data_IF_795584513029
#
_entry.id   IF_795584513029
#
_cell.length_a   1.000
_cell.length_b   1.000
_cell.length_c   1.000
_cell.angle_alpha   90.00
_cell.angle_beta   90.00
_cell.angle_gamma   90.00
#
_symmetry.space_group_name_H-M   'P 1'
#
loop_
_entity.id
_entity.type
_entity.pdbx_description
1 polymer ?
#
# COMPACT_ATOMS: atom_id res chain seq x y z
N UNK A 1 -51.09 66.77 -26.02
CA UNK A 1 -50.94 65.48 -26.19
C UNK A 1 -49.90 64.76 -26.74
N UNK A 2 -49.23 64.09 -25.93
CA UNK A 2 -48.36 62.98 -26.56
C UNK A 2 -47.69 62.24 -25.42
N UNK A 3 -48.18 61.36 -24.62
CA UNK A 3 -47.55 60.69 -23.38
C UNK A 3 -46.23 59.70 -24.02
N UNK A 4 -45.13 60.02 -23.58
CA UNK A 4 -44.03 59.06 -23.33
C UNK A 4 -44.61 57.58 -22.90
N UNK A 5 -44.29 56.58 -23.58
CA UNK A 5 -44.48 55.11 -23.68
C UNK A 5 -43.41 54.40 -22.68
N UNK A 6 -43.78 53.69 -21.56
CA UNK A 6 -43.13 52.76 -20.55
C UNK A 6 -42.25 52.14 -21.07
N UNK A 7 -41.05 52.55 -19.67
CA UNK A 7 -40.07 51.64 -18.80
C UNK A 7 -40.46 50.19 -19.31
N UNK A 8 -39.34 49.73 -20.15
CA UNK A 8 -39.47 48.31 -20.12
C UNK A 8 -38.93 47.52 -18.61
N UNK A 9 -39.69 46.61 -17.77
CA UNK A 9 -39.10 46.32 -16.98
C UNK A 9 -38.26 44.96 -17.51
N UNK A 10 -36.55 45.20 -17.48
CA UNK A 10 -35.35 43.98 -17.77
C UNK A 10 -35.92 43.17 -16.44
N UNK A 11 -36.56 42.08 -16.57
CA UNK A 11 -36.54 41.00 -15.88
C UNK A 11 -34.99 40.44 -15.46
N UNK A 12 -34.57 40.65 -14.65
CA UNK A 12 -33.21 40.13 -14.21
C UNK A 12 -33.49 38.35 -13.78
N UNK A 13 -33.58 37.65 -14.78
CA UNK A 13 -33.68 36.24 -14.01
C UNK A 13 -33.25 35.76 -12.71
N UNK A 14 -33.89 35.19 -11.77
CA UNK A 14 -32.87 34.98 -10.60
C UNK A 14 -31.91 34.05 -10.92
N UNK A 15 -30.90 34.61 -9.95
CA UNK A 15 -29.41 33.67 -10.06
C UNK A 15 -29.99 32.75 -9.79
N UNK A 16 -29.91 31.36 -10.30
CA UNK A 16 -29.80 29.76 -9.86
C UNK A 16 -29.18 30.13 -9.02
N UNK A 17 -29.83 29.33 -7.63
CA UNK A 17 -29.59 28.54 -6.54
C UNK A 17 -27.90 27.79 -6.76
N UNK A 18 -26.95 28.26 -5.87
CA UNK A 18 -25.67 27.43 -5.89
C UNK A 18 -25.62 25.81 -5.73
N UNK A 19 -25.99 24.86 -6.22
CA UNK A 19 -25.81 23.37 -6.39
C UNK A 19 -25.11 22.88 -6.39
N UNK A 20 -24.32 22.19 -5.19
CA UNK A 20 -23.45 21.14 -5.12
C UNK A 20 -23.19 20.08 -6.26
N UNK A 21 -22.54 19.68 -6.96
CA UNK A 21 -22.65 19.02 -7.48
C UNK A 21 -22.26 17.60 -7.29
N UNK A 22 -22.69 15.97 -7.83
CA UNK A 22 -22.64 15.12 -6.85
C UNK A 22 -21.05 14.94 -7.04
N UNK A 23 -20.38 14.01 -6.12
CA UNK A 23 -18.82 13.71 -6.35
C UNK A 23 -19.09 12.63 -7.22
N UNK A 24 -18.51 11.96 -7.88
CA UNK A 24 -18.04 10.59 -8.63
C UNK A 24 -17.86 9.69 -7.70
N UNK A 25 -16.53 9.51 -6.83
CA UNK A 25 -16.26 9.66 -6.01
C UNK A 25 -16.57 9.83 -4.37
N UNK A 26 -17.92 9.25 -4.09
CA UNK A 26 -18.20 10.18 -3.02
C UNK A 26 -20.05 9.83 -2.89
N UNK A 27 -20.48 11.33 -2.52
CA UNK A 27 -22.08 11.61 -2.13
C UNK A 27 -22.34 12.71 -1.65
N UNK A 28 -23.80 12.84 -1.61
CA UNK A 28 -24.20 14.49 -0.96
C UNK A 28 -24.65 14.20 0.35
N UNK A 29 -24.17 14.70 1.46
CA UNK A 29 -25.32 14.53 2.95
C UNK A 29 -25.97 15.80 2.98
N UNK A 30 -26.89 15.57 3.75
CA UNK A 30 -27.76 16.42 3.74
C UNK A 30 -27.38 17.10 5.37
N UNK A 31 -27.16 18.36 5.66
CA UNK A 31 -26.23 19.04 7.10
C UNK A 31 -27.51 19.62 7.82
N UNK A 32 -28.57 19.90 7.12
CA UNK A 32 -29.89 20.37 8.24
C UNK A 32 -31.20 20.38 6.76
N UNK A 33 -32.40 20.80 7.93
CA UNK A 33 -33.60 20.30 7.66
C UNK A 33 -34.15 21.29 6.38
N UNK A 34 -33.10 22.32 6.05
CA UNK A 34 -33.51 23.10 4.82
C UNK A 34 -32.91 22.83 3.74
N UNK A 35 -32.59 21.91 3.58
CA UNK A 35 -31.72 20.87 2.77
C UNK A 35 -30.44 21.28 2.02
N UNK A 36 -29.84 21.63 2.71
CA UNK A 36 -28.44 21.82 2.62
C UNK A 36 -28.12 20.66 2.24
N UNK A 37 -27.01 20.84 1.36
CA UNK A 37 -26.45 19.52 1.39
C UNK A 37 -24.47 19.80 1.12
N UNK A 38 -23.57 18.74 1.62
CA UNK A 38 -22.52 18.63 1.67
C UNK A 38 -21.96 17.94 0.71
N UNK A 39 -20.37 17.63 0.01
CA UNK A 39 -20.52 16.49 -0.76
C UNK A 39 -19.48 16.02 0.56
N UNK A 40 -19.53 14.78 0.19
CA UNK A 40 -18.81 14.11 0.91
C UNK A 40 -17.65 12.58 0.19
N UNK A 41 -16.46 13.17 0.23
CA UNK A 41 -15.38 12.17 -1.09
C UNK A 41 -14.68 11.54 -0.48
N UNK A 42 -13.74 10.73 -1.44
CA UNK A 42 -12.99 9.40 -1.09
C UNK A 42 -13.82 8.34 -0.17
N UNK A 43 -13.29 7.56 0.28
CA UNK A 43 -13.44 6.58 1.38
C UNK A 43 -13.83 5.16 0.87
N UNK A 44 -13.10 4.65 0.41
CA UNK A 44 -12.66 3.61 -0.36
C UNK A 44 -12.06 3.05 -1.86
N UNK A 45 -12.53 1.90 -2.38
CA UNK A 45 -11.81 1.39 -3.35
C UNK A 45 -13.15 2.08 -4.30
N UNK A 46 -13.09 2.33 -5.62
CA UNK A 46 -13.68 2.75 -6.69
C UNK A 46 -13.84 1.29 -7.36
N UNK A 47 -14.95 1.37 -8.20
CA UNK A 47 -15.47 0.69 -9.05
C UNK A 47 -14.58 0.35 -10.28
N UNK A 48 -14.09 -0.50 -10.81
CA UNK A 48 -13.41 -0.58 -11.88
C UNK A 48 -13.10 -0.09 -13.22
N UNK A 49 -14.75 0.60 -13.29
CA UNK A 49 -15.17 1.61 -14.68
C UNK A 49 -14.87 2.76 -13.69
N UNK A 50 -14.59 3.41 -12.75
CA UNK A 50 -14.67 4.33 -12.10
C UNK A 50 -16.14 5.24 -11.86
N UNK A 51 -17.47 4.42 -11.86
CA UNK A 51 -18.38 4.87 -11.91
C UNK A 51 -19.19 5.59 -10.57
N UNK A 52 -18.47 4.90 -9.56
CA UNK A 52 -18.71 4.71 -8.28
C UNK A 52 -17.79 4.12 -7.12
N UNK A 53 -17.89 5.00 -5.87
CA UNK A 53 -17.50 3.89 -4.69
C UNK A 53 -17.89 2.12 -4.94
N UNK A 54 -17.20 1.41 -4.84
CA UNK A 54 -17.45 -0.11 -4.85
C UNK A 54 -17.99 -0.29 -3.40
N UNK A 55 -19.03 -0.60 -3.00
CA UNK A 55 -19.42 -0.81 -1.71
C UNK A 55 -19.23 -2.04 -0.65
N UNK A 56 -18.09 -2.54 -1.81
CA UNK A 56 -17.56 -4.14 -1.16
C UNK A 56 -16.25 -3.42 0.20
N UNK A 57 -15.91 -2.54 -0.69
CA UNK A 57 -14.76 -1.60 0.06
C UNK A 57 -14.50 -0.81 0.11
N UNK A 58 -15.48 -0.38 1.06
CA UNK A 58 -16.09 1.46 1.88
C UNK A 58 -14.76 1.63 3.31
N UNK A 59 -14.35 2.63 2.75
CA UNK A 59 -13.63 3.02 4.46
C UNK A 59 -14.87 3.65 5.45
N UNK A 60 -14.52 3.49 7.11
CA UNK A 60 -15.17 4.29 7.72
C UNK A 60 -15.30 5.64 7.89
N UNK A 61 -16.35 6.59 7.65
CA UNK A 61 -16.82 7.62 7.80
C UNK A 61 -15.46 8.56 8.62
N UNK A 62 -15.24 9.49 8.11
CA UNK A 62 -14.26 10.44 8.72
C UNK A 62 -14.48 11.92 8.58
N UNK A 63 -14.46 12.64 9.37
CA UNK A 63 -15.02 13.95 9.06
C UNK A 63 -14.07 15.21 8.04
N UNK A 64 -12.60 14.62 7.58
CA UNK A 64 -12.07 14.78 6.60
C UNK A 64 -12.95 14.99 5.52
N UNK A 65 -13.46 14.01 4.87
CA UNK A 65 -14.08 13.97 4.10
C UNK A 65 -14.90 14.80 3.65
N UNK A 66 -15.56 15.43 4.52
CA UNK A 66 -16.27 16.47 4.16
C UNK A 66 -15.52 18.11 2.91
N UNK A 67 -16.29 18.00 2.09
CA UNK A 67 -15.73 19.05 1.62
C UNK A 67 -16.87 20.36 1.50
N UNK A 68 -16.33 21.50 2.25
CA UNK A 68 -17.28 22.78 2.39
C UNK A 68 -17.29 23.65 1.06
N UNK A 69 -18.49 24.05 0.82
CA UNK A 69 -18.51 24.56 -0.68
C UNK A 69 -18.35 26.12 -0.40
N UNK A 70 -18.30 26.96 0.62
CA UNK A 70 -17.84 28.24 1.20
C UNK A 70 -16.10 28.14 2.19
N UNK A 71 -15.34 28.60 1.72
CA UNK A 71 -14.67 28.47 2.96
C UNK A 71 -13.35 27.43 3.20
N UNK A 72 -13.74 26.60 1.93
CA UNK A 72 -12.64 25.55 2.21
C UNK A 72 -10.93 25.55 2.96
N UNK A 73 -11.11 27.32 3.11
CA UNK A 73 -9.24 27.05 2.98
C UNK A 73 -8.35 26.83 4.37
N UNK A 74 -9.71 26.02 5.25
CA UNK A 74 -8.92 25.25 6.38
C UNK A 74 -9.06 23.70 6.96
N UNK A 75 -9.69 23.24 5.94
CA UNK A 75 -10.06 21.90 5.43
C UNK A 75 -8.95 21.60 4.65
N UNK A 76 -8.37 22.09 3.45
CA UNK A 76 -7.44 22.52 2.88
C UNK A 76 -5.88 22.17 3.29
N UNK A 77 -6.00 23.48 4.48
CA UNK A 77 -4.80 23.15 4.83
C UNK A 77 -4.68 22.09 5.56
N UNK A 78 -5.21 21.45 5.72
CA UNK A 78 -5.59 19.77 6.86
C UNK A 78 -5.13 18.73 5.63
N UNK A 79 -5.68 18.55 5.01
CA UNK A 79 -5.61 18.10 3.59
C UNK A 79 -4.46 18.16 2.45
N UNK A 80 -3.74 19.05 3.07
CA UNK A 80 -2.04 19.27 2.11
C UNK A 80 -1.05 19.54 3.41
N UNK A 81 -1.29 19.28 4.62
CA UNK A 81 -0.53 19.21 5.63
C UNK A 81 0.41 17.76 5.66
N UNK A 82 1.59 17.77 5.55
CA UNK A 82 2.60 17.13 5.50
C UNK A 82 3.07 16.28 6.86
N UNK A 83 3.67 15.17 7.04
CA UNK A 83 4.19 14.40 8.21
C UNK A 83 4.63 15.35 9.14
N UNK A 84 5.61 15.18 10.64
CA UNK A 84 5.32 16.03 11.15
C UNK A 84 7.12 15.74 11.35
N UNK A 85 7.28 14.58 11.05
CA UNK A 85 8.73 13.64 10.85
C UNK A 85 8.84 13.71 9.27
N UNK A 86 9.36 14.22 8.64
CA UNK A 86 9.85 14.53 7.14
C UNK A 86 10.59 12.75 6.76
N UNK A 87 10.10 12.40 5.91
CA UNK A 87 10.53 11.17 5.07
C UNK A 87 11.62 11.30 4.45
N UNK A 88 12.87 10.21 4.40
CA UNK A 88 14.18 10.15 3.97
C UNK A 88 14.57 9.30 3.70
N UNK A 89 15.23 8.82 2.83
CA UNK A 89 15.77 7.64 2.01
C UNK A 89 16.17 6.56 3.13
N UNK A 90 16.47 6.84 4.35
CA UNK A 90 17.32 6.39 5.21
C UNK A 90 15.78 5.71 6.20
N UNK A 91 14.81 6.22 6.26
CA UNK A 91 13.48 6.22 6.81
C UNK A 91 13.24 5.00 6.59
N UNK A 92 11.75 4.80 7.72
CA UNK A 92 11.05 3.53 7.83
C UNK A 92 10.19 3.50 6.81
N UNK A 93 10.62 2.71 5.51
CA UNK A 93 9.33 2.75 4.85
C UNK A 93 7.79 2.65 4.87
N UNK A 94 7.81 1.60 5.69
CA UNK A 94 6.84 0.69 6.39
C UNK A 94 5.94 1.77 7.26
N UNK A 95 6.65 2.87 7.98
CA UNK A 95 5.52 3.17 8.78
C UNK A 95 5.64 4.63 7.62
N UNK A 96 6.00 5.01 6.94
CA UNK A 96 5.38 6.24 5.95
C UNK A 96 4.98 5.36 5.30
N UNK A 97 4.51 4.62 4.80
CA UNK A 97 3.14 4.00 3.88
C UNK A 97 2.09 4.18 4.54
N UNK A 98 2.14 3.29 6.12
CA UNK A 98 1.15 3.54 6.96
C UNK A 98 0.46 4.75 7.35
N UNK A 99 1.51 6.31 7.53
CA UNK A 99 1.41 6.92 7.84
C UNK A 99 0.31 8.06 6.76
N UNK A 100 1.18 7.80 5.53
CA UNK A 100 0.55 8.19 4.05
C UNK A 100 -1.18 7.74 4.18
N UNK A 101 -1.20 6.17 3.79
CA UNK A 101 -2.29 5.54 3.85
C UNK A 101 -3.28 6.49 4.78
N UNK A 102 -3.09 6.18 6.51
CA UNK A 102 -4.19 7.27 6.81
C UNK A 102 -4.00 8.35 7.21
N UNK A 103 -3.34 9.15 6.43
CA UNK A 103 -3.51 10.60 6.13
C UNK A 103 -4.41 10.61 5.17
N UNK A 104 -4.39 10.06 3.86
CA UNK A 104 -5.44 9.95 2.95
C UNK A 104 -6.65 9.37 3.14
N UNK A 105 -7.31 8.41 3.81
CA UNK A 105 -8.37 8.04 4.58
C UNK A 105 -8.62 9.08 5.31
N UNK A 106 -8.28 9.61 6.13
CA UNK A 106 -8.74 10.30 7.65
C UNK A 106 -9.27 11.61 6.37
N UNK A 107 -8.99 12.03 5.37
CA UNK A 107 -8.92 13.32 4.43
C UNK A 107 -9.82 13.05 3.42
N UNK A 108 -10.20 12.05 2.74
CA UNK A 108 -11.05 11.47 1.85
C UNK A 108 -10.06 11.88 0.79
N UNK A 109 -9.06 11.14 1.01
CA UNK A 109 -7.65 11.76 -0.45
C UNK A 109 -7.60 10.18 -0.76
N UNK A 110 -7.87 9.23 -0.66
CA UNK A 110 -7.75 7.51 -0.72
C UNK A 110 -8.10 7.41 -1.69
N UNK A 111 -9.12 7.44 -2.18
CA UNK A 111 -9.76 6.59 -3.48
C UNK A 111 -8.67 7.52 -4.83
N UNK A 112 -8.08 8.28 -4.78
CA UNK A 112 -7.58 8.80 -5.86
C UNK A 112 -6.04 7.87 -5.65
N UNK A 113 -5.65 7.25 -4.57
CA UNK A 113 -4.54 6.08 -5.18
C UNK A 113 -5.01 5.15 -5.60
N UNK A 114 -6.24 4.54 -5.27
CA UNK A 114 -6.24 3.05 -6.56
C UNK A 114 -6.42 3.00 -8.07
N UNK A 115 -5.01 2.40 -8.52
CA UNK A 115 -5.25 2.34 -9.94
C UNK A 115 -5.48 0.65 -10.11
N UNK A 116 -5.94 0.39 -11.65
CA UNK A 116 -5.84 -0.70 -12.29
C UNK A 116 -4.72 -1.91 -12.04
N UNK A 117 -4.55 -3.00 -11.44
CA UNK A 117 -3.51 -3.94 -11.61
C UNK A 117 -3.03 -4.27 -12.56
N UNK A 118 -1.84 -4.38 -13.01
CA UNK A 118 -0.85 -4.28 -14.73
C UNK A 118 -1.50 -5.83 -14.55
N UNK A 119 -2.13 -6.91 -13.93
CA UNK A 119 -2.25 -8.39 -14.68
C UNK A 119 -3.94 -8.76 -14.78
N UNK A 120 -4.77 -8.40 -13.58
CA UNK A 120 -5.84 -8.20 -13.10
C UNK A 120 -6.97 -7.28 -13.60
N UNK A 121 -6.34 -5.57 -13.65
CA UNK A 121 -7.12 -4.74 -14.09
C UNK A 121 -8.43 -4.19 -12.54
N UNK A 122 -7.98 -5.34 -11.62
CA UNK A 122 -9.18 -4.78 -10.11
C UNK A 122 -7.62 -3.79 -9.96
N UNK A 123 -9.08 -2.37 -9.49
CA UNK A 123 -8.60 -1.68 -8.73
C UNK A 123 -7.25 -1.73 -7.26
N UNK A 124 -6.29 -1.28 -7.14
CA UNK A 124 -5.58 -1.89 -5.60
C UNK A 124 -4.69 -0.50 -5.50
N UNK A 125 -4.97 -0.28 -4.14
CA UNK A 125 -4.26 0.78 -3.42
C UNK A 125 -2.63 0.71 -3.45
N UNK A 126 -2.32 2.11 -4.48
CA UNK A 126 -0.84 2.07 -5.04
C UNK A 126 0.14 1.91 -4.13
N UNK A 127 -0.37 2.79 -2.82
CA UNK A 127 1.01 3.18 -1.63
C UNK A 127 1.30 1.33 -1.41
N UNK A 128 0.63 0.73 -0.92
CA UNK A 128 0.61 -0.92 -0.49
C UNK A 128 1.26 -1.95 -1.77
N UNK A 129 0.52 -1.73 -2.95
CA UNK A 129 0.91 -2.81 -4.25
C UNK A 129 2.01 -1.79 -4.93
N UNK A 130 2.72 -0.57 -4.87
CA UNK A 130 3.77 -0.49 -5.50
C UNK A 130 4.78 -1.26 -5.68
N UNK A 131 5.22 -2.12 -5.40
CA UNK A 131 6.31 -3.43 -5.80
C UNK A 131 5.55 -3.71 -7.49
N UNK A 132 4.28 -3.80 -7.29
CA UNK A 132 3.20 -4.47 -8.73
C UNK A 132 3.87 -3.24 -9.72
N UNK A 133 4.25 -2.51 -10.15
CA UNK A 133 4.28 -0.86 -11.03
C UNK A 133 5.65 -0.84 -10.83
N UNK A 134 5.85 -0.57 -12.18
CA UNK A 134 6.71 0.74 -13.15
C UNK A 134 6.04 1.74 -13.05
N UNK A 135 6.87 3.06 -13.11
CA UNK A 135 6.62 4.16 -13.38
C UNK A 135 5.57 4.34 -14.92
N UNK A 136 6.42 3.85 -15.57
CA UNK A 136 5.55 3.37 -17.03
C UNK A 136 4.02 2.67 -17.37
N UNK A 137 4.03 1.48 -16.32
CA UNK A 137 2.77 0.81 -16.13
C UNK A 137 1.92 1.26 -15.60
N UNK A 138 1.73 2.16 -14.74
CA UNK A 138 1.06 2.68 -13.78
C UNK A 138 0.68 4.16 -14.15
N UNK A 139 1.62 4.93 -15.32
CA UNK A 139 1.50 6.05 -16.64
C UNK A 139 0.02 5.93 -16.83
N UNK A 140 -0.05 4.46 -17.59
CA UNK A 140 -0.43 3.84 -18.30
C UNK A 140 -1.51 3.23 -17.83
N UNK A 141 -1.89 2.92 -16.71
CA UNK A 141 -3.28 2.32 -16.29
C UNK A 141 -4.21 3.59 -15.44
N UNK A 142 -3.27 4.76 -15.26
CA UNK A 142 -4.30 5.58 -14.58
C UNK A 142 -4.64 6.47 -16.18
N UNK A 143 -4.18 6.62 -17.01
CA UNK A 143 -4.41 7.25 -17.90
C UNK A 143 -6.47 7.29 -18.24
N UNK A 144 -6.61 6.05 -18.58
CA UNK A 144 -8.53 6.08 -18.75
C UNK A 144 -9.17 6.94 -17.67
N UNK A 145 -8.45 6.28 -16.35
CA UNK A 145 -8.86 6.86 -15.46
C UNK A 145 -9.11 8.53 -14.71
N UNK A 146 -8.21 8.71 -15.41
CA UNK A 146 -7.71 10.48 -15.18
C UNK A 146 -8.76 11.34 -16.20
N UNK A 147 -9.53 10.62 -17.27
CA UNK A 147 -10.34 11.01 -18.08
C UNK A 147 -11.35 11.23 -17.38
N UNK A 148 -11.58 10.53 -16.53
CA UNK A 148 -13.29 10.16 -15.64
C UNK A 148 -13.12 11.32 -14.54
N UNK A 149 -12.12 11.45 -14.68
CA UNK A 149 -11.84 12.49 -12.77
C UNK A 149 -12.73 13.86 -12.89
N UNK A 150 -13.81 14.02 -11.94
CA UNK A 150 -14.64 15.27 -11.82
C UNK A 150 -13.33 16.32 -10.85
N UNK A 151 -14.30 17.13 -10.61
CA UNK A 151 -13.75 18.36 -9.96
C UNK A 151 -13.11 17.92 -8.76
N UNK A 152 -13.71 17.02 -7.96
CA UNK A 152 -13.29 16.56 -6.26
C UNK A 152 -12.23 15.16 -6.97
N UNK A 153 -12.08 14.87 -7.78
CA UNK A 153 -11.06 13.46 -7.74
C UNK A 153 -10.22 14.75 -8.71
N UNK A 154 -9.93 15.66 -9.37
CA UNK A 154 -8.86 16.72 -9.38
C UNK A 154 -8.25 17.00 -8.39
N UNK A 155 -9.19 17.85 -7.52
CA UNK A 155 -8.42 18.21 -6.25
C UNK A 155 -7.81 17.38 -5.54
N UNK A 156 -8.92 16.23 -5.03
CA UNK A 156 -8.22 15.29 -4.35
C UNK A 156 -6.54 14.79 -4.72
N UNK A 157 -6.33 14.23 -5.71
CA UNK A 157 -5.50 14.30 -6.75
C UNK A 157 -4.13 15.35 -6.73
N UNK A 158 -4.36 16.27 -6.56
CA UNK A 158 -3.72 17.66 -6.62
C UNK A 158 -3.32 18.36 -4.79
N UNK A 159 -4.31 17.51 -4.45
CA UNK A 159 -4.05 18.04 -2.65
C UNK A 159 -2.84 16.78 -1.82
N UNK A 160 -3.32 15.81 -2.09
CA UNK A 160 -2.72 14.59 -2.13
C UNK A 160 -1.53 14.48 -2.63
N UNK A 161 -1.16 15.10 -3.89
CA UNK A 161 0.52 15.40 -4.22
C UNK A 161 0.85 16.02 -3.40
N UNK A 162 0.38 17.48 -2.78
CA UNK A 162 0.70 18.66 -1.92
C UNK A 162 1.56 18.08 -0.72
N UNK A 163 0.64 16.86 -0.02
CA UNK A 163 0.77 16.70 0.95
C UNK A 163 1.78 15.54 1.10
N UNK A 164 2.15 14.66 0.06
CA UNK A 164 2.93 13.91 -0.27
C UNK A 164 4.12 14.58 -0.33
N UNK A 165 4.53 15.80 -1.10
CA UNK A 165 5.60 16.56 -1.08
C UNK A 165 6.01 17.51 -0.18
N UNK A 166 4.93 17.85 0.78
CA UNK A 166 4.92 18.62 2.10
C UNK A 166 5.51 17.02 3.30
N UNK A 167 5.22 15.78 2.74
CA UNK A 167 5.89 15.06 3.74
C UNK A 167 7.43 14.80 3.53
N UNK A 168 8.08 14.93 2.68
CA UNK A 168 9.75 14.48 2.05
C UNK A 168 10.71 15.73 2.82
N UNK A 169 11.85 15.24 2.84
CA UNK A 169 12.85 15.62 3.22
C UNK A 169 13.41 17.12 2.19
N UNK A 170 13.60 18.09 2.09
CA UNK A 170 14.03 18.92 0.77
C UNK A 170 14.87 18.50 -0.16
N UNK A 171 15.82 17.87 0.46
CA UNK A 171 16.96 16.85 -0.62
C UNK A 171 16.22 16.28 -1.38
N UNK A 172 15.29 15.01 -0.93
CA UNK A 172 14.57 14.41 -1.14
C UNK A 172 13.65 14.78 -2.53
N UNK A 173 12.79 15.70 -2.18
CA UNK A 173 11.71 16.08 -2.36
C UNK A 173 12.68 17.26 -3.77
N UNK A 174 13.25 17.39 -4.03
CA UNK A 174 14.17 18.08 -5.21
C UNK A 174 14.50 16.81 -5.99
N UNK A 175 15.04 15.55 -5.63
CA UNK A 175 15.30 14.80 -7.03
C UNK A 175 14.12 14.08 -7.28
N UNK A 176 12.81 13.68 -6.88
CA UNK A 176 11.07 14.24 -6.91
C UNK A 176 11.01 14.73 -7.82
N UNK A 177 10.86 16.19 -7.42
CA UNK A 177 10.45 17.05 -8.82
C UNK A 177 10.98 17.45 -9.73
N UNK A 178 12.65 16.77 -9.74
CA UNK A 178 13.21 16.82 -11.11
C UNK A 178 12.93 15.86 -12.42
N UNK A 179 12.22 14.68 -11.92
CA UNK A 179 11.67 13.44 -12.28
C UNK A 179 10.39 13.22 -12.83
N UNK A 180 9.11 13.80 -11.68
CA UNK A 180 7.81 13.88 -12.44
C UNK A 180 7.39 15.30 -12.93
N UNK A 181 6.19 15.28 -14.07
CA UNK A 181 5.69 15.87 -14.66
C UNK A 181 4.91 16.84 -14.06
N UNK A 182 4.45 17.89 -14.11
CA UNK A 182 3.02 18.77 -13.46
C UNK A 182 1.58 17.64 -13.97
N UNK A 183 1.80 17.22 -14.36
CA UNK A 183 0.83 16.65 -15.34
C UNK A 183 0.28 14.94 -14.46
N UNK A 184 1.46 15.00 -13.62
CA UNK A 184 1.40 13.46 -13.22
C UNK A 184 0.43 13.44 -12.17
N UNK A 185 -0.21 12.18 -11.97
CA UNK A 185 -1.22 12.25 -10.70
C UNK A 185 -0.80 11.57 -9.49
N UNK A 186 -1.18 11.28 -8.35
CA UNK A 186 -0.68 11.27 -6.93
C UNK A 186 0.30 9.91 -7.33
N UNK A 187 -0.88 8.92 -8.06
CA UNK A 187 -0.09 7.25 -7.87
C UNK A 187 1.09 7.34 -8.82
N UNK A 188 1.15 8.14 -10.00
CA UNK A 188 2.92 8.28 -10.74
C UNK A 188 3.51 8.96 -9.58
N UNK A 189 3.49 9.75 -8.87
CA UNK A 189 4.15 10.41 -7.79
C UNK A 189 4.62 9.82 -7.03
N UNK A 190 3.99 8.46 -6.22
CA UNK A 190 4.06 7.70 -5.46
C UNK A 190 5.15 6.65 -5.66
N UNK A 191 4.78 6.25 -7.17
CA UNK A 191 5.56 5.19 -8.07
C UNK A 191 7.30 5.82 -7.81
N UNK A 192 6.95 7.53 -8.69
CA UNK A 192 8.13 7.63 -8.86
C UNK A 192 9.25 8.26 -7.43
N UNK A 193 8.34 8.17 -6.23
CA UNK A 193 9.51 8.58 -4.87
C UNK A 193 9.53 6.99 -4.49
N UNK A 194 8.66 5.77 -4.45
CA UNK A 194 9.73 4.82 -4.13
C UNK A 194 10.65 4.23 -4.88
N UNK A 195 10.54 4.31 -6.68
CA UNK A 195 11.82 4.29 -7.28
C UNK A 195 13.04 4.60 -6.54
N UNK A 196 12.39 6.33 -6.72
CA UNK A 196 14.13 6.96 -5.56
C UNK A 196 14.47 6.21 -4.49
N UNK A 197 13.30 5.69 -3.58
CA UNK A 197 13.69 5.10 -2.44
C UNK A 197 14.30 3.85 -2.33
N UNK A 198 13.87 3.19 -3.29
CA UNK A 198 14.67 1.80 -3.74
C UNK A 198 14.46 1.56 -5.15
N UNK A 199 15.59 1.42 -6.24
CA UNK A 199 16.18 0.76 -7.14
C UNK A 199 15.00 -0.70 -7.52
N UNK A 200 13.98 -0.60 -8.43
CA UNK A 200 13.16 -1.81 -8.90
C UNK A 200 14.44 -2.33 -9.78
N UNK A 201 15.26 -2.53 -9.57
CA UNK A 201 16.23 -3.23 -10.49
C UNK A 201 15.79 -5.16 -10.30
N UNK A 202 16.20 -5.62 -11.40
CA UNK A 202 16.42 -7.00 -11.27
C UNK A 202 17.22 -7.09 -9.84
N UNK A 203 18.46 -6.84 -10.20
CA UNK A 203 19.44 -6.89 -9.64
C UNK A 203 19.23 -6.72 -7.62
N UNK A 204 18.39 -5.82 -7.46
CA UNK A 204 17.70 -5.48 -6.24
C UNK A 204 16.95 -7.12 -5.76
N UNK A 205 15.87 -7.31 -6.85
CA UNK A 205 15.34 -8.43 -6.26
C UNK A 205 16.17 -9.69 -6.31
N UNK A 206 17.24 -10.31 -7.07
CA UNK A 206 18.39 -10.74 -6.75
C UNK A 206 19.00 -10.97 -5.37
N UNK A 207 19.16 -9.33 -5.10
CA UNK A 207 20.17 -9.21 -3.90
C UNK A 207 18.96 -9.54 -2.53
N UNK A 208 17.78 -9.87 -2.70
CA UNK A 208 16.57 -9.87 -1.71
C UNK A 208 16.52 -11.73 -2.11
N UNK A 209 16.35 -12.31 -3.17
CA UNK A 209 16.83 -13.43 -2.47
C UNK A 209 17.97 -14.54 -2.19
N UNK A 210 19.08 -13.47 -2.47
CA UNK A 210 19.76 -14.30 -1.96
C UNK A 210 20.27 -13.83 -0.67
N UNK A 211 19.65 -12.58 0.23
CA UNK A 211 19.20 -12.30 1.44
C UNK A 211 18.83 -13.37 2.19
N UNK A 212 17.32 -13.95 1.45
CA UNK A 212 16.88 -15.12 2.01
C UNK A 212 17.45 -16.42 2.17
N UNK A 213 18.66 -16.36 1.09
CA UNK A 213 18.91 -17.54 0.98
C UNK A 213 20.45 -17.77 2.22
N UNK A 214 21.09 -16.72 2.29
CA UNK A 214 22.08 -16.57 3.22
C UNK A 214 21.95 -16.48 4.60
N UNK A 215 20.71 -16.07 4.97
CA UNK A 215 19.93 -15.44 6.39
C UNK A 215 20.47 -16.94 7.38
N UNK A 216 20.69 -16.51 8.45
CA UNK A 216 21.33 -18.06 9.50
C UNK A 216 21.05 -16.95 10.74
N UNK A 217 20.75 -17.71 11.75
CA UNK A 217 20.08 -17.75 13.14
C UNK A 217 21.15 -16.59 13.48
N UNK A 218 22.52 -17.38 13.82
CA UNK A 218 23.57 -16.21 14.00
C UNK A 218 23.33 -14.89 13.83
N UNK A 219 22.85 -14.72 12.71
CA UNK A 219 22.63 -12.76 12.47
C UNK A 219 21.89 -12.03 12.99
N UNK A 220 21.46 -12.87 14.46
CA UNK A 220 20.09 -12.20 15.18
C UNK A 220 21.12 -12.45 16.80
N UNK A 221 20.84 -11.32 17.71
CA UNK A 221 21.18 -11.86 18.75
C UNK A 221 20.48 -12.80 19.52
N UNK A 222 20.90 -13.62 20.54
CA UNK A 222 20.68 -14.69 20.79
C UNK A 222 20.08 -15.66 20.23
N UNK A 223 20.17 -15.55 18.87
CA UNK A 223 19.44 -16.36 17.84
C UNK A 223 17.90 -16.19 17.92
N UNK A 224 17.66 -14.81 18.26
CA UNK A 224 16.15 -14.58 17.87
C UNK A 224 15.35 -15.15 16.94
N UNK A 225 15.06 -15.99 16.71
CA UNK A 225 13.78 -16.54 15.51
C UNK A 225 12.54 -15.39 15.07
N UNK A 226 12.68 -15.24 16.13
CA UNK A 226 11.28 -13.88 16.04
C UNK A 226 11.47 -12.75 14.94
N UNK A 227 12.92 -12.75 14.97
CA UNK A 227 13.33 -11.01 13.96
C UNK A 227 13.59 -11.72 13.06
N UNK A 228 14.51 -12.73 12.99
CA UNK A 228 14.66 -13.90 11.38
C UNK A 228 13.56 -14.17 10.78
N UNK A 229 12.37 -14.46 11.40
CA UNK A 229 10.81 -14.54 11.49
C UNK A 229 10.52 -13.44 10.15
N UNK A 230 10.22 -12.37 11.11
CA UNK A 230 10.25 -11.35 11.04
C UNK A 230 10.88 -10.38 9.30
N UNK A 231 11.97 -10.35 9.21
CA UNK A 231 12.75 -10.27 8.47
C UNK A 231 12.64 -11.12 7.02
N UNK A 232 12.16 -12.54 7.23
CA UNK A 232 12.05 -13.61 6.43
C UNK A 232 10.74 -13.05 5.62
N UNK A 233 9.43 -13.16 6.59
CA UNK A 233 8.03 -12.22 5.87
C UNK A 233 8.65 -11.21 4.89
N UNK A 234 9.07 -10.02 5.64
CA UNK A 234 9.03 -9.14 5.06
C UNK A 234 9.66 -8.99 3.33
N UNK A 235 10.95 -9.68 3.46
CA UNK A 235 11.69 -9.68 2.24
C UNK A 235 10.98 -10.83 1.20
N UNK A 236 10.12 -12.00 1.66
CA UNK A 236 9.17 -12.79 0.91
C UNK A 236 7.87 -11.57 0.38
N UNK A 237 6.93 -11.11 1.27
CA UNK A 237 5.89 -10.19 1.02
C UNK A 237 6.86 -9.45 -0.20
N UNK A 238 7.93 -8.64 0.07
CA UNK A 238 8.25 -7.53 -0.97
C UNK A 238 8.19 -8.54 -2.56
N UNK A 239 8.92 -9.69 -2.65
CA UNK A 239 9.17 -10.91 -3.95
C UNK A 239 7.79 -11.04 -4.45
N UNK A 240 6.93 -11.27 -3.14
CA UNK A 240 5.36 -11.70 -3.78
C UNK A 240 4.62 -10.49 -4.14
N UNK A 241 4.80 -9.12 -4.17
CA UNK A 241 3.99 -7.92 -4.75
C UNK A 241 4.58 -7.76 -5.88
N UNK A 242 5.97 -8.08 -6.11
CA UNK A 242 6.67 -7.45 -7.33
C UNK A 242 6.86 -8.72 -8.41
N UNK A 243 5.56 -9.48 -8.14
CA UNK A 243 5.81 -11.27 -8.66
C UNK A 243 6.88 -11.23 -8.98
N UNK A 244 8.56 -11.57 -8.00
CA UNK A 244 9.16 -12.12 -8.45
C UNK A 244 9.62 -13.10 -7.50
N UNK A 245 8.75 -13.44 -6.23
CA UNK A 245 9.07 -14.37 -5.43
C UNK A 245 8.77 -16.16 -5.83
N UNK A 246 9.31 -17.38 -5.82
CA UNK A 246 9.66 -18.31 -6.07
C UNK A 246 9.52 -19.49 -4.41
N UNK A 247 8.37 -20.22 -4.74
CA UNK A 247 8.94 -21.11 -3.44
C UNK A 247 9.50 -21.41 -3.09
N UNK A 248 10.71 -21.67 -3.70
CA UNK A 248 11.62 -22.46 -2.95
C UNK A 248 12.54 -21.45 -2.11
N UNK A 249 12.73 -20.30 -2.34
CA UNK A 249 12.90 -19.49 -1.21
C UNK A 249 12.18 -20.39 -0.04
N UNK A 250 11.18 -20.39 0.18
CA UNK A 250 10.58 -21.52 1.68
C UNK A 250 11.61 -21.66 2.19
N UNK A 251 11.85 -23.20 0.97
CA UNK A 251 13.02 -24.11 1.36
C UNK A 251 14.18 -23.81 1.99
N UNK A 252 15.07 -22.51 1.56
CA UNK A 252 15.57 -21.71 2.09
C UNK A 252 15.70 -21.14 3.30
N UNK A 253 14.51 -21.08 3.37
CA UNK A 253 13.95 -19.97 4.99
C UNK A 253 13.80 -21.14 6.10
N UNK A 254 13.23 -21.90 5.45
CA UNK A 254 13.29 -23.46 6.92
C UNK A 254 14.79 -24.45 6.61
N UNK A 255 15.59 -24.15 5.89
CA UNK A 255 16.75 -24.91 5.79
C UNK A 255 17.90 -23.53 6.91
N UNK A 256 17.40 -22.65 6.97
CA UNK A 256 17.79 -21.21 7.77
C UNK A 256 17.50 -21.67 9.22
N UNK A 257 16.29 -21.92 9.36
CA UNK A 257 15.31 -22.20 10.42
C UNK A 257 16.31 -23.39 11.10
N UNK A 258 16.12 -24.90 10.68
CA UNK A 258 16.98 -25.64 10.90
C UNK A 258 18.30 -25.66 11.38
N UNK A 259 18.58 -24.68 11.37
CA UNK A 259 20.44 -24.11 12.03
C UNK A 259 20.25 -23.81 13.49
N UNK A 260 18.93 -23.43 14.15
CA UNK A 260 19.01 -22.39 15.01
C UNK A 260 18.72 -23.45 16.19
N UNK A 261 19.21 -23.22 17.25
CA UNK A 261 19.32 -23.58 18.55
C UNK A 261 20.66 -24.63 18.71
N UNK A 262 20.74 -25.43 19.89
CA UNK A 262 21.96 -25.97 20.61
C UNK A 262 21.82 -27.52 19.17
N UNK A 263 22.71 -27.90 18.93
CA UNK A 263 23.76 -29.30 18.38
C UNK A 263 23.01 -30.63 18.33
N UNK A 264 22.66 -30.14 19.78
CA UNK A 264 22.16 -31.24 20.81
C UNK A 264 20.46 -31.50 20.75
N UNK A 265 20.05 -32.11 19.77
CA UNK A 265 18.45 -32.73 19.49
C UNK A 265 17.66 -32.05 19.78
N UNK A 266 17.46 -30.78 19.57
CA UNK A 266 15.96 -29.80 20.47
C UNK A 266 15.20 -30.54 19.60
N UNK A 267 14.14 -30.35 20.18
CA UNK A 267 12.70 -30.35 19.96
C UNK A 267 12.09 -29.32 18.62
N UNK A 268 12.90 -28.25 18.95
CA UNK A 268 12.69 -27.50 17.44
C UNK A 268 13.03 -27.84 16.16
N UNK A 269 14.05 -28.33 15.93
CA UNK A 269 14.49 -28.70 14.61
C UNK A 269 13.64 -29.67 14.43
N UNK A 270 13.60 -30.99 15.74
CA UNK A 270 12.34 -32.28 15.19
C UNK A 270 11.08 -31.65 14.72
N UNK A 271 10.70 -30.67 15.52
CA UNK A 271 8.96 -29.98 15.25
C UNK A 271 9.41 -29.91 13.53
N UNK A 272 10.08 -28.73 12.98
CA UNK A 272 10.26 -28.16 11.54
C UNK A 272 10.88 -29.07 10.47
N UNK A 273 11.86 -30.64 10.89
CA UNK A 273 11.93 -31.52 9.54
C UNK A 273 11.19 -32.04 8.87
N UNK A 274 9.68 -32.75 9.57
CA UNK A 274 8.60 -33.34 9.05
C UNK A 274 8.29 -32.20 7.94
N UNK A 275 7.71 -30.84 8.58
CA UNK A 275 7.43 -30.00 7.80
C UNK A 275 8.34 -29.61 6.80
N UNK A 276 10.17 -29.65 6.75
CA UNK A 276 10.90 -29.78 5.40
C UNK A 276 10.81 -30.93 4.61
N UNK A 277 10.51 -32.10 5.04
CA UNK A 277 9.70 -32.92 4.17
C UNK A 277 9.12 -33.23 2.82
N UNK A 278 7.71 -32.74 3.83
CA UNK A 278 6.44 -32.00 3.23
C UNK A 278 6.71 -30.73 1.87
N UNK A 279 7.73 -29.83 2.49
CA UNK A 279 7.92 -29.10 1.49
C UNK A 279 8.59 -29.25 0.41
N UNK A 280 9.34 -30.13 0.76
CA UNK A 280 10.74 -30.58 -0.66
C UNK A 280 9.44 -31.31 -1.52
N UNK A 281 8.74 -32.70 -1.18
CA UNK A 281 7.69 -32.82 -2.03
C UNK A 281 6.82 -32.10 -3.07
N UNK A 282 6.23 -31.11 -2.21
CA UNK A 282 5.58 -30.03 -2.55
C UNK A 282 6.22 -29.18 -3.77
N UNK A 283 7.33 -29.43 -3.78
CA UNK A 283 8.11 -27.76 -4.45
C UNK A 283 8.80 -28.93 -5.57
N UNK A 284 8.90 -30.05 -5.17
CA UNK A 284 8.96 -31.03 -6.80
C UNK A 284 7.96 -30.92 -7.47
N UNK A 285 6.78 -30.83 -6.83
CA UNK A 285 5.11 -31.55 -7.27
C UNK A 285 4.84 -29.88 -7.95
N UNK A 286 5.30 -28.85 -7.29
CA UNK A 286 4.97 -27.50 -7.62
C UNK A 286 5.79 -27.09 -9.27
N UNK A 287 6.88 -27.94 -9.82
CA UNK A 287 7.90 -27.83 -10.73
C UNK A 287 7.26 -27.59 -12.01
N UNK A 288 6.37 -28.66 -12.18
CA UNK A 288 5.45 -28.53 -13.50
C UNK A 288 3.69 -28.06 -13.62
N UNK A 289 3.93 -27.11 -12.56
CA UNK A 289 2.49 -26.38 -12.00
C UNK A 289 2.36 -25.31 -12.75
N UNK A 290 1.31 -24.17 -13.37
CA UNK A 290 1.00 -23.13 -13.62
C UNK A 290 1.60 -22.52 -12.27
N UNK A 291 2.42 -21.41 -11.95
CA UNK A 291 2.24 -20.34 -11.02
C UNK A 291 1.03 -20.36 -9.98
N UNK A 292 -0.10 -19.85 -10.42
CA UNK A 292 -1.55 -19.54 -10.04
C UNK A 292 -1.96 -20.94 -9.35
N UNK A 293 -1.61 -22.17 -9.79
CA UNK A 293 -1.80 -23.41 -9.40
C UNK A 293 -1.16 -23.79 -8.27
N UNK A 294 0.46 -23.44 -8.66
CA UNK A 294 1.13 -23.43 -7.67
C UNK A 294 0.92 -22.62 -5.94
N UNK A 295 1.01 -21.91 -6.33
CA UNK A 295 0.30 -21.07 -5.44
C UNK A 295 -0.60 -21.59 -4.58
N UNK A 296 -1.70 -22.13 -5.30
CA UNK A 296 -2.96 -22.60 -4.55
C UNK A 296 -2.54 -23.85 -3.65
N UNK A 297 -1.37 -24.91 -4.26
CA UNK A 297 -1.42 -26.13 -3.93
C UNK A 297 -0.82 -25.66 -2.81
N UNK A 298 0.66 -25.02 -2.78
CA UNK A 298 1.05 -24.68 -1.41
C UNK A 298 0.71 -23.88 -0.24
N UNK A 299 0.01 -23.53 -0.68
CA UNK A 299 -1.45 -22.70 0.84
C UNK A 299 -2.10 -23.99 0.88
N UNK A 300 -2.52 -24.25 0.35
CA UNK A 300 -4.04 -25.79 0.54
C UNK A 300 -2.80 -26.92 1.63
N UNK A 301 -1.59 -26.77 1.59
CA UNK A 301 -0.87 -27.49 2.40
C UNK A 301 0.11 -26.96 3.90
N UNK A 302 -0.56 -26.00 3.98
CA UNK A 302 0.24 -24.91 4.80
C UNK A 302 1.53 -24.48 4.84
N UNK A 303 2.10 -24.53 3.43
CA UNK A 303 3.88 -24.90 3.52
C UNK A 303 4.37 -23.30 2.75
N UNK A 304 3.32 -22.00 3.06
CA UNK A 304 3.58 -20.84 2.91
C UNK A 304 4.98 -20.33 3.22
N UNK A 305 5.93 -19.11 3.27
CA UNK A 305 6.73 -18.59 3.72
C UNK A 305 6.44 -17.83 5.22
N UNK A 306 4.84 -17.52 5.04
CA UNK A 306 3.80 -16.91 6.40
C UNK A 306 3.68 -18.27 7.36
N UNK A 307 3.38 -19.48 6.81
CA UNK A 307 2.76 -20.74 7.63
C UNK A 307 4.34 -21.50 8.20
N UNK A 308 5.28 -21.53 6.93
CA UNK A 308 6.87 -21.82 8.07
C UNK A 308 7.09 -20.99 9.05
N UNK A 309 7.31 -19.80 8.45
CA UNK A 309 7.66 -18.56 9.63
C UNK A 309 7.37 -18.58 10.90
N UNK A 310 5.58 -18.23 11.02
CA UNK A 310 4.95 -18.67 12.10
C UNK A 310 5.21 -20.10 13.16
N UNK A 311 5.43 -21.26 12.13
CA UNK A 311 5.83 -22.26 12.72
C UNK A 311 7.06 -22.55 13.54
N UNK A 312 8.27 -21.95 12.78
CA UNK A 312 9.60 -21.68 13.24
C UNK A 312 9.27 -20.65 14.81
N UNK A 313 8.99 -19.72 14.82
CA UNK A 313 8.72 -18.49 15.42
C UNK A 313 8.11 -19.25 16.97
N UNK A 314 6.98 -20.18 16.94
CA UNK A 314 5.89 -20.55 17.61
C UNK A 314 6.81 -21.95 18.39
N UNK A 315 7.23 -22.28 17.54
CA UNK A 315 8.19 -22.97 18.47
C UNK A 315 9.71 -22.49 19.31
N UNK A 316 9.92 -22.04 18.67
CA UNK A 316 11.23 -20.77 19.52
C UNK A 316 10.58 -20.36 20.30
N UNK A 317 9.60 -19.61 20.72
CA UNK A 317 8.84 -18.84 22.05
C UNK A 317 8.69 -19.73 22.76
N UNK A 318 7.75 -20.74 22.54
CA UNK A 318 7.50 -22.00 23.96
C UNK A 318 9.18 -22.59 24.07
N UNK A 319 9.67 -22.75 23.59
CA UNK A 319 11.25 -23.35 24.31
C UNK A 319 11.95 -22.23 25.07
N UNK A 320 11.66 -20.81 24.70
CA UNK A 320 12.36 -19.43 25.44
C UNK A 320 11.16 -19.45 26.56
N UNK A 321 10.15 -19.85 26.47
CA UNK A 321 9.08 -19.30 27.73
C UNK A 321 9.47 -20.64 28.83
N UNK A 322 9.78 -21.54 28.07
CA UNK A 322 10.27 -22.93 29.46
C UNK A 322 12.01 -22.69 29.82
N UNK A 323 12.49 -21.57 29.34
CA UNK A 323 14.21 -21.32 29.59
C UNK A 323 15.17 -22.28 28.88
N UNK A 324 14.67 -22.96 27.64
CA UNK A 324 14.97 -24.11 27.37
C UNK A 324 15.43 -23.61 25.88
N UNK A 325 15.40 -22.42 25.63
CA UNK A 325 16.07 -21.81 24.45
C UNK A 325 17.54 -21.64 24.93
N UNK A 326 18.41 -22.66 24.61
CA UNK A 326 20.17 -22.08 24.44
C UNK A 326 20.51 -22.24 23.26
N UNK A 327 20.61 -20.69 22.94
CA UNK A 327 21.61 -20.35 21.24
C UNK A 327 22.76 -20.86 21.05
N UNK A 328 23.32 -21.55 20.63
CA UNK A 328 24.34 -22.25 19.93
C UNK A 328 25.78 -20.81 20.11
N UNK A 329 26.41 -21.67 20.83
CA UNK A 329 27.38 -20.60 21.73
C UNK A 329 28.03 -19.57 20.65
N UNK A 330 28.10 -18.64 20.82
CA UNK A 330 29.15 -17.47 20.23
C UNK A 330 30.49 -18.00 20.56
N UNK A 331 31.58 -18.99 19.57
CA UNK A 331 32.59 -18.43 19.83
C UNK A 331 33.56 -17.67 19.84
N UNK A 332 33.30 -16.52 21.12
CA UNK A 332 34.27 -15.63 20.86
C UNK A 332 35.55 -15.79 19.84
#
# INVERSE_FOLDING_TARGET
>A
MATPSGAGAGGSNPPTPFQVQQPTMGKLMLIDSDGKQVAVVGGGAPKDDWSALDPARLEPYCAGQIRTILYDGKHRAYRVKGLETKFNLKGNLRMFQRDVIQHLVANGLDTIAYVPHCQTGIPVHVVEEHPSFTIESVRKQVSAQLLKYDKYDSANDSEAKLFLENSLEPSLLEKLTMRIKTTDSFPVVFITLMYLNRSQSVHRFEAIKESIRKRKPSDYPGEDISLMSEDHKIDAKELVKAGQYHHFLTGSMLDGYLKAGPKDHNLYCHNLLSESQKLERALLDIGYMYRTAADVHVASERLTYEDVSDLAEDNYRKLKDKGEWTPALSTV
#
